data_IF_716299720984
#
_entry.id   IF_716299720984
#
_cell.length_a   1.000
_cell.length_b   1.000
_cell.length_c   1.000
_cell.angle_alpha   90.00
_cell.angle_beta   90.00
_cell.angle_gamma   90.00
#
_symmetry.space_group_name_H-M   'P 1'
#
loop_
_entity.id
_entity.type
_entity.pdbx_description
1 polymer ?
#
# COMPACT_ATOMS: atom_id res chain seq x y z
N UNK A 1 27.42 5.09 5.87
CA UNK A 1 28.59 4.80 6.73
C UNK A 1 29.31 5.58 7.33
N UNK A 2 30.48 6.24 6.63
CA UNK A 2 31.33 6.75 6.78
C UNK A 2 31.15 8.46 7.19
N UNK A 3 30.32 8.90 6.37
CA UNK A 3 29.57 10.12 6.92
C UNK A 3 29.02 10.37 8.37
N UNK A 4 28.71 9.42 8.74
CA UNK A 4 28.37 9.68 10.39
C UNK A 4 29.56 9.78 11.45
N UNK A 5 30.87 8.78 10.97
CA UNK A 5 32.02 8.27 11.62
C UNK A 5 32.75 9.79 11.52
N UNK A 6 33.16 10.53 10.32
CA UNK A 6 34.50 11.25 10.29
C UNK A 6 34.02 12.61 10.40
N UNK A 7 34.91 12.82 11.69
CA UNK A 7 34.70 14.23 11.63
C UNK A 7 35.37 15.12 10.51
N UNK A 8 34.98 16.53 10.47
CA UNK A 8 35.11 17.43 9.73
C UNK A 8 34.85 16.97 7.51
N UNK A 9 34.79 15.52 8.01
CA UNK A 9 33.96 15.37 6.10
C UNK A 9 33.64 16.45 5.18
N UNK A 10 34.81 17.15 4.34
CA UNK A 10 34.47 18.33 3.34
C UNK A 10 33.50 17.33 2.61
N UNK A 11 33.58 16.49 1.86
CA UNK A 11 32.92 15.95 0.67
C UNK A 11 32.90 14.20 0.68
N UNK A 12 31.79 13.94 0.28
CA UNK A 12 31.57 12.29 -0.18
C UNK A 12 31.55 12.10 -1.61
N UNK A 13 32.40 11.36 -2.38
CA UNK A 13 32.06 10.53 -3.59
C UNK A 13 31.13 9.23 -3.79
N UNK A 14 30.36 9.23 -4.69
CA UNK A 14 29.90 7.61 -4.65
C UNK A 14 29.73 7.37 -6.20
N UNK A 15 30.69 6.30 -6.39
CA UNK A 15 30.44 5.82 -7.61
C UNK A 15 29.53 4.24 -7.80
N UNK A 16 29.09 4.26 -8.84
CA UNK A 16 28.06 3.74 -9.18
C UNK A 16 27.95 3.02 -10.98
N UNK A 17 27.68 1.90 -10.67
CA UNK A 17 27.28 1.05 -12.45
C UNK A 17 26.03 1.80 -12.72
N UNK A 18 26.11 1.99 -13.98
CA UNK A 18 24.50 2.11 -14.65
C UNK A 18 23.53 3.58 -14.13
N UNK A 19 24.84 4.51 -13.88
CA UNK A 19 24.70 5.97 -13.10
C UNK A 19 23.04 6.45 -13.71
N UNK A 20 22.46 6.41 -14.66
CA UNK A 20 21.16 6.47 -15.05
C UNK A 20 20.20 5.90 -14.08
N UNK A 21 19.92 4.70 -13.93
CA UNK A 21 18.97 4.52 -13.09
C UNK A 21 19.00 4.55 -11.52
N UNK A 22 20.22 4.71 -11.18
CA UNK A 22 20.01 5.76 -9.73
C UNK A 22 20.06 6.89 -9.82
N UNK A 23 19.43 7.65 -10.78
CA UNK A 23 19.55 9.57 -10.64
C UNK A 23 18.35 9.75 -9.91
N UNK A 24 17.19 8.89 -9.74
CA UNK A 24 15.74 9.20 -8.84
C UNK A 24 16.87 8.99 -7.45
N UNK A 25 17.54 8.18 -7.13
CA UNK A 25 17.43 7.89 -5.75
C UNK A 25 18.49 8.42 -5.00
N UNK A 26 19.41 9.01 -6.23
CA UNK A 26 20.48 10.00 -5.67
C UNK A 26 20.19 11.44 -5.85
N UNK A 27 19.08 11.40 -6.51
CA UNK A 27 18.39 13.14 -6.05
C UNK A 27 17.67 13.49 -5.13
N UNK A 28 17.09 12.05 -4.72
CA UNK A 28 16.23 12.11 -3.08
C UNK A 28 17.43 12.35 -2.20
N UNK A 29 18.45 11.34 -2.58
CA UNK A 29 19.85 11.36 -1.75
C UNK A 29 20.16 12.67 -1.11
N UNK A 30 20.12 13.88 -2.30
CA UNK A 30 20.79 14.70 -2.12
C UNK A 30 22.26 15.11 -2.91
N UNK A 31 22.55 13.61 -3.66
CA UNK A 31 23.45 13.19 -4.45
C UNK A 31 23.71 14.37 -5.71
N UNK A 32 24.82 15.19 -6.14
CA UNK A 32 25.00 15.56 -7.44
C UNK A 32 25.64 14.61 -7.88
N UNK A 33 25.33 14.91 -9.55
CA UNK A 33 26.05 13.98 -10.34
C UNK A 33 26.96 14.74 -10.43
N UNK A 34 28.26 14.19 -10.91
CA UNK A 34 29.70 14.94 -11.39
C UNK A 34 30.18 13.99 -12.63
N UNK A 35 29.48 14.20 -13.61
CA UNK A 35 30.21 13.66 -15.10
C UNK A 35 31.61 13.55 -15.53
N UNK A 36 32.27 14.53 -15.02
CA UNK A 36 33.51 15.17 -14.86
C UNK A 36 34.25 14.01 -13.93
N UNK A 37 34.17 13.18 -13.16
CA UNK A 37 34.99 12.31 -12.00
C UNK A 37 34.42 10.37 -12.38
N UNK A 38 33.66 10.45 -13.56
CA UNK A 38 32.96 8.98 -14.37
C UNK A 38 34.86 8.11 -14.82
N UNK A 39 34.68 7.20 -14.41
CA UNK A 39 35.44 6.60 -15.06
C UNK A 39 35.16 5.31 -15.51
N UNK A 40 36.65 4.52 -16.33
CA UNK A 40 35.98 2.85 -16.40
C UNK A 40 37.40 1.62 -16.16
N UNK A 41 36.26 1.05 -16.05
CA UNK A 41 37.94 -0.05 -15.30
C UNK A 41 36.90 -1.58 -16.04
N UNK A 42 37.70 -2.09 -16.84
CA UNK A 42 37.58 -3.17 -17.45
C UNK A 42 36.66 -3.16 -18.35
N UNK A 43 36.37 -2.42 -19.39
CA UNK A 43 35.57 -1.87 -20.07
C UNK A 43 34.21 -1.49 -19.59
N UNK A 44 33.53 -1.17 -18.26
CA UNK A 44 32.50 -1.00 -17.47
C UNK A 44 32.97 0.60 -17.62
N UNK A 45 31.99 1.27 -17.34
CA UNK A 45 31.88 2.80 -17.00
C UNK A 45 31.04 2.83 -16.16
N UNK A 46 31.38 3.98 -15.20
CA UNK A 46 30.95 4.45 -13.74
C UNK A 46 30.98 5.74 -13.43
N UNK A 47 29.54 5.96 -13.27
CA UNK A 47 29.01 7.39 -12.95
C UNK A 47 29.69 7.67 -11.46
N UNK A 48 29.49 9.04 -11.02
CA UNK A 48 30.19 9.20 -9.99
C UNK A 48 28.96 10.80 -9.61
N UNK A 49 28.88 10.30 -8.82
CA UNK A 49 27.45 11.26 -7.73
C UNK A 49 28.35 12.32 -6.00
N UNK A 50 28.30 13.10 -5.62
CA UNK A 50 28.99 13.53 -4.44
C UNK A 50 28.11 14.33 -4.22
N UNK A 51 28.08 14.68 -2.72
CA UNK A 51 27.90 15.74 -1.56
C UNK A 51 28.87 16.24 -0.84
N UNK A 52 28.41 18.13 -0.89
CA UNK A 52 29.80 18.57 -0.38
C UNK A 52 28.82 18.89 1.12
N UNK A 53 29.74 18.11 2.36
CA UNK A 53 29.21 18.80 3.53
C UNK A 53 29.43 20.00 4.09
N UNK A 54 30.14 20.85 3.05
CA UNK A 54 30.52 22.28 3.95
C UNK A 54 29.13 23.23 3.31
N UNK A 55 28.43 22.57 2.46
CA UNK A 55 27.52 23.55 1.72
C UNK A 55 25.75 22.89 2.36
N UNK A 56 26.15 21.47 2.37
CA UNK A 56 24.80 20.91 3.10
C UNK A 56 25.30 20.16 3.99
N UNK A 57 25.75 20.77 5.77
CA UNK A 57 26.24 19.45 6.90
C UNK A 57 25.26 18.69 7.28
N UNK A 58 25.61 17.33 7.60
CA UNK A 58 25.11 16.25 7.96
C UNK A 58 23.43 15.98 8.48
N UNK A 59 23.56 17.14 9.65
CA UNK A 59 22.11 17.77 10.47
C UNK A 59 21.35 18.41 9.20
N UNK A 60 21.85 19.03 8.56
CA UNK A 60 20.70 19.76 7.54
C UNK A 60 20.38 18.85 6.64
N UNK A 61 21.43 18.32 6.17
CA UNK A 61 20.92 17.08 5.06
C UNK A 61 20.17 15.83 5.72
N UNK A 62 19.88 15.46 6.91
CA UNK A 62 19.28 14.74 7.59
C UNK A 62 17.55 15.28 8.22
N UNK A 63 17.70 16.99 8.03
CA UNK A 63 16.40 17.28 8.15
C UNK A 63 15.79 17.53 6.69
N UNK A 64 16.45 17.68 5.64
CA UNK A 64 15.90 17.55 4.24
C UNK A 64 15.44 15.87 3.93
N UNK A 65 16.20 15.21 4.12
CA UNK A 65 15.51 13.82 3.97
C UNK A 65 14.09 13.34 4.76
N UNK A 66 14.32 13.96 6.10
CA UNK A 66 13.10 13.57 6.87
C UNK A 66 12.40 14.39 5.87
N UNK A 67 12.01 15.74 5.51
CA UNK A 67 11.05 16.01 4.55
C UNK A 67 10.43 15.74 4.09
N UNK A 68 11.53 15.38 2.76
CA UNK A 68 11.42 14.60 1.87
C UNK A 68 10.29 13.57 1.87
N UNK A 69 10.61 12.30 2.49
CA UNK A 69 9.95 11.23 3.49
C UNK A 69 8.44 11.68 3.81
N UNK A 70 8.25 12.60 4.56
CA UNK A 70 6.97 13.36 5.04
C UNK A 70 6.21 13.67 3.85
N UNK A 71 6.79 14.68 3.11
CA UNK A 71 6.02 14.34 1.58
C UNK A 71 5.75 13.53 0.82
N UNK A 72 6.61 12.70 0.81
CA UNK A 72 6.18 11.31 -0.23
C UNK A 72 5.08 10.35 0.85
N UNK A 73 5.02 10.43 1.82
CA UNK A 73 3.96 9.98 2.80
C UNK A 73 2.89 10.48 2.46
N UNK A 74 2.74 11.49 2.48
CA UNK A 74 1.43 12.44 1.82
C UNK A 74 1.13 12.69 0.43
N UNK A 75 1.98 12.29 -0.27
CA UNK A 75 1.87 11.85 -1.87
C UNK A 75 0.98 10.40 -2.29
N UNK A 76 2.08 9.71 -1.53
CA UNK A 76 1.34 8.32 -1.24
C UNK A 76 -0.28 8.15 -0.70
N UNK A 77 -0.50 7.72 0.07
CA UNK A 77 -1.92 8.59 0.54
C UNK A 77 -2.90 9.48 -0.48
N UNK A 78 -2.21 10.11 -1.12
CA UNK A 78 -3.71 11.01 -2.13
C UNK A 78 -3.58 10.09 -3.46
N UNK A 79 -2.65 8.73 -3.54
CA UNK A 79 -2.64 8.35 -4.95
C UNK A 79 -2.55 7.18 -4.67
N UNK A 80 -3.57 6.76 -3.32
CA UNK A 80 -3.99 5.03 -3.49
C UNK A 80 -5.28 5.28 -3.80
N UNK A 81 -5.54 4.43 -4.45
CA UNK A 81 -7.32 4.41 -5.05
C UNK A 81 -8.10 4.38 -3.84
N UNK A 82 -9.52 4.71 -4.43
CA UNK A 82 -10.23 5.17 -2.59
C UNK A 82 -10.74 3.70 -3.28
N UNK A 83 -10.37 2.50 -2.55
CA UNK A 83 -11.04 1.36 -2.05
C UNK A 83 -12.18 1.88 -1.45
N UNK A 84 -13.07 0.83 -1.98
CA UNK A 84 -15.14 1.49 -1.53
C UNK A 84 -14.80 1.42 -0.23
N UNK A 85 -15.21 2.15 0.61
CA UNK A 85 -15.26 2.29 1.97
C UNK A 85 -15.66 1.41 2.40
N UNK A 86 -15.24 0.70 3.25
CA UNK A 86 -15.78 -0.84 4.36
C UNK A 86 -16.42 -0.52 4.82
N UNK A 87 -17.80 -0.55 4.79
CA UNK A 87 -18.83 -0.57 5.75
C UNK A 87 -18.80 -0.99 7.11
N UNK A 88 -18.93 -0.45 8.09
CA UNK A 88 -19.01 -1.00 9.40
C UNK A 88 -20.77 -1.18 9.87
N UNK A 89 -21.25 -2.30 9.85
CA UNK A 89 -22.25 -2.05 10.02
C UNK A 89 -22.73 -2.58 11.80
N UNK A 90 -23.51 -1.77 11.99
CA UNK A 90 -23.86 -1.92 13.99
C UNK A 90 -24.95 -2.95 13.52
N UNK A 91 -24.87 -4.04 15.03
CA UNK A 91 -25.73 -4.67 14.88
C UNK A 91 -27.11 -4.82 14.11
N UNK A 92 -27.67 -3.96 14.58
CA UNK A 92 -29.39 -3.55 13.73
C UNK A 92 -28.99 -3.86 12.63
N UNK A 93 -28.68 -2.82 11.94
CA UNK A 93 -28.20 -2.51 10.34
C UNK A 93 -27.65 -3.95 9.76
N UNK A 94 -26.86 -4.89 10.58
CA UNK A 94 -26.44 -6.28 10.18
C UNK A 94 -27.56 -7.09 9.74
N UNK A 95 -28.34 -7.03 10.85
CA UNK A 95 -29.54 -7.59 11.28
C UNK A 95 -30.86 -7.62 10.21
N UNK A 96 -30.32 -6.35 9.52
CA UNK A 96 -31.63 -5.78 8.68
C UNK A 96 -31.12 -5.96 7.36
N UNK A 97 -29.42 -5.98 7.26
CA UNK A 97 -29.27 -6.76 5.60
C UNK A 97 -28.51 -7.75 5.74
N UNK A 98 -28.78 -8.94 6.67
CA UNK A 98 -29.03 -10.14 6.61
C UNK A 98 -30.62 -10.66 6.15
N UNK A 99 -31.60 -10.26 6.98
CA UNK A 99 -32.69 -10.55 6.66
C UNK A 99 -33.26 -9.85 4.95
N UNK A 100 -32.39 -8.48 4.40
CA UNK A 100 -32.56 -8.27 3.17
C UNK A 100 -32.14 -9.30 2.11
N UNK A 101 -30.78 -10.12 2.73
CA UNK A 101 -30.18 -10.95 1.61
C UNK A 101 -30.23 -12.03 1.92
N UNK A 102 -31.45 -12.73 2.96
CA UNK A 102 -31.74 -13.92 2.71
C UNK A 102 -33.68 -14.14 1.68
N UNK A 103 -34.33 -12.62 1.90
CA UNK A 103 -35.28 -12.36 0.76
C UNK A 103 -35.06 -12.08 -0.23
N UNK A 104 -33.77 -11.73 -0.76
CA UNK A 104 -33.03 -11.36 -2.11
C UNK A 104 -32.45 -12.89 -2.21
N UNK A 105 -32.31 -13.99 -1.57
CA UNK A 105 -31.28 -14.78 -1.69
C UNK A 105 -31.01 -15.30 -3.70
N UNK A 106 -32.09 -15.61 -3.95
CA UNK A 106 -32.13 -15.96 -5.31
C UNK A 106 -32.26 -15.07 -6.36
N UNK A 107 -32.03 -13.49 -6.38
CA UNK A 107 -31.89 -12.44 -6.92
C UNK A 107 -30.82 -11.72 -7.16
N UNK A 108 -29.85 -12.16 -7.75
CA UNK A 108 -28.87 -11.30 -7.90
C UNK A 108 -28.84 -10.03 -7.75
N UNK A 109 -29.39 -9.63 -8.78
CA UNK A 109 -29.67 -7.86 -8.72
C UNK A 109 -30.24 -7.20 -6.95
N UNK A 110 -31.10 -8.01 -6.35
CA UNK A 110 -31.05 -7.26 -5.04
C UNK A 110 -30.10 -7.41 -4.32
N UNK A 111 -29.55 -8.67 -4.49
CA UNK A 111 -27.91 -8.76 -3.29
C UNK A 111 -27.10 -7.33 -3.77
N UNK A 112 -26.94 -7.33 -4.99
CA UNK A 112 -25.98 -6.28 -5.11
C UNK A 112 -25.88 -4.50 -4.62
N UNK A 113 -27.27 -4.72 -4.04
CA UNK A 113 -27.15 -2.76 -3.54
C UNK A 113 -27.36 -3.73 -2.11
N UNK A 114 -27.26 -5.02 -1.83
CA UNK A 114 -26.97 -4.92 -0.13
C UNK A 114 -26.02 -4.69 0.24
N UNK A 115 -25.98 -3.86 2.06
CA UNK A 115 -24.39 -3.36 2.41
C UNK A 115 -23.23 -4.72 3.10
N UNK A 116 -23.99 -5.73 2.80
CA UNK A 116 -23.32 -6.84 3.81
C UNK A 116 -21.91 -7.25 2.57
N UNK A 117 -22.12 -6.67 1.37
CA UNK A 117 -21.06 -6.56 0.24
C UNK A 117 -19.94 -5.67 -0.01
N UNK A 118 -20.03 -4.45 1.22
CA UNK A 118 -19.11 -4.32 1.57
C UNK A 118 -18.62 -4.34 2.97
N UNK A 119 -19.34 -5.16 3.45
CA UNK A 119 -18.95 -5.49 5.27
C UNK A 119 -17.58 -6.56 5.15
N UNK A 120 -16.95 -6.11 6.63
CA UNK A 120 -15.74 -7.15 6.59
C UNK A 120 -15.88 -8.32 6.45
N UNK A 121 -16.69 -9.00 6.50
CA UNK A 121 -17.17 -10.81 6.40
C UNK A 121 -16.99 -10.95 4.74
N UNK A 122 -17.82 -10.43 4.01
CA UNK A 122 -17.54 -11.01 2.72
C UNK A 122 -15.60 -9.89 2.10
N UNK A 123 -15.50 -8.75 2.10
CA UNK A 123 -14.33 -7.70 1.91
C UNK A 123 -12.82 -9.14 2.46
N UNK A 124 -12.73 -9.65 3.59
CA UNK A 124 -11.91 -10.80 3.80
C UNK A 124 -12.05 -11.72 3.05
N UNK A 125 -13.11 -12.14 2.23
CA UNK A 125 -13.16 -13.76 1.62
C UNK A 125 -12.90 -13.39 -0.27
N UNK A 126 -13.08 -11.55 -0.61
CA UNK A 126 -12.82 -11.54 -1.76
C UNK A 126 -11.39 -11.25 -1.74
N UNK A 127 -10.68 -11.34 -3.41
CA UNK A 127 -9.53 -10.67 -3.66
C UNK A 127 -9.72 -9.53 -4.03
N UNK A 128 -8.61 -8.57 -3.55
CA UNK A 128 -8.44 -7.04 -3.71
C UNK A 128 -8.89 -6.32 -4.78
N UNK A 129 -9.49 -7.10 -5.86
CA UNK A 129 -9.87 -6.32 -7.27
C UNK A 129 -11.29 -7.39 -7.68
N UNK A 130 -12.03 -8.23 -6.22
CA UNK A 130 -13.21 -8.91 -6.74
C UNK A 130 -14.51 -7.64 -7.12
N UNK A 131 -15.11 -8.55 -8.98
CA UNK A 131 -16.63 -7.19 -8.89
C UNK A 131 -17.53 -7.87 -8.13
N UNK A 132 -18.96 -7.07 -8.03
CA UNK A 132 -19.54 -7.22 -7.73
C UNK A 132 -20.38 -8.33 -7.49
N UNK A 133 -19.94 -9.14 -8.50
CA UNK A 133 -20.81 -10.23 -8.44
C UNK A 133 -20.25 -11.41 -8.34
N UNK A 134 -19.02 -11.51 -7.75
CA UNK A 134 -18.07 -12.59 -6.93
C UNK A 134 -18.32 -12.14 -5.76
N UNK A 135 -18.77 -10.71 -5.82
CA UNK A 135 -19.05 -10.61 -4.18
C UNK A 135 -20.16 -10.97 -3.38
N UNK A 136 -21.18 -11.13 -4.41
CA UNK A 136 -22.91 -11.62 -4.37
C UNK A 136 -22.19 -12.94 -4.17
N UNK A 137 -21.54 -14.09 -5.12
CA UNK A 137 -21.42 -15.05 -4.99
C UNK A 137 -20.73 -16.01 -3.48
N UNK A 138 -19.54 -14.82 -3.37
CA UNK A 138 -19.35 -15.13 -1.61
C UNK A 138 -20.31 -15.12 -0.75
N UNK A 139 -21.12 -14.07 -0.87
CA UNK A 139 -22.31 -13.81 0.59
C UNK A 139 -23.11 -14.56 -0.08
N UNK A 140 -23.72 -15.12 -1.09
CA UNK A 140 -24.33 -16.54 -1.24
C UNK A 140 -23.62 -17.34 -0.31
N UNK A 141 -22.88 -17.81 -0.49
CA UNK A 141 -22.28 -19.27 0.07
C UNK A 141 -21.86 -18.97 1.15
N UNK A 142 -21.33 -17.89 2.22
CA UNK A 142 -21.95 -18.06 3.33
C UNK A 142 -22.82 -17.99 4.15
N UNK A 143 -24.24 -17.48 3.23
CA UNK A 143 -25.24 -17.39 3.91
C UNK A 143 -25.70 -19.71 3.26
N UNK A 144 -25.49 -19.89 2.55
CA UNK A 144 -25.56 -20.81 2.80
C UNK A 144 -25.04 -21.63 3.68
N UNK A 145 -23.92 -21.53 3.96
CA UNK A 145 -23.29 -22.23 5.00
C UNK A 145 -23.48 -22.30 6.39
N UNK A 146 -23.96 -20.96 6.67
CA UNK A 146 -24.98 -20.50 8.20
C UNK A 146 -25.82 -21.30 7.80
N UNK A 147 -26.56 -21.38 6.81
CA UNK A 147 -28.16 -21.96 7.26
C UNK A 147 -27.69 -23.98 7.56
N UNK A 148 -27.15 -24.10 6.73
CA UNK A 148 -26.32 -25.53 6.47
C UNK A 148 -25.82 -25.66 8.14
N UNK A 149 -25.10 -25.13 8.63
CA UNK A 149 -25.07 -24.93 9.96
C UNK A 149 -25.89 -25.15 10.81
N UNK A 150 -27.06 -24.42 11.14
CA UNK A 150 -28.03 -24.50 11.62
C UNK A 150 -28.86 -25.76 11.31
N UNK A 151 -29.28 -26.17 10.25
CA UNK A 151 -29.83 -27.65 10.18
C UNK A 151 -29.00 -28.34 10.79
N UNK A 152 -28.03 -28.45 10.84
CA UNK A 152 -26.78 -29.40 11.69
C UNK A 152 -26.50 -29.11 13.15
N UNK A 153 -27.26 -28.21 14.24
CA UNK A 153 -27.27 -27.72 14.94
C UNK A 153 -28.91 -28.29 15.42
N UNK A 154 -29.12 -29.42 16.25
CA UNK A 154 -30.52 -29.69 16.30
C UNK A 154 -30.39 -29.09 17.81
N UNK A 155 -30.56 -27.81 17.90
CA UNK A 155 -31.06 -27.13 18.87
C UNK A 155 -31.90 -26.07 18.48
N UNK A 156 -33.01 -26.38 18.33
CA UNK A 156 -34.42 -26.20 18.77
C UNK A 156 -35.65 -26.69 18.28
N UNK A 157 -35.59 -27.74 18.51
CA UNK A 157 -37.14 -28.42 18.99
C UNK A 157 -37.87 -28.15 19.85
N UNK A 158 -38.39 -26.61 20.07
CA UNK A 158 -39.74 -26.59 21.37
C UNK A 158 -38.93 -24.98 22.22
#
# INVERSE_FOLDING_TARGET
QHHRTTQGLAFTFFACAEPEDWAVMFAYADLARIPEADFEVGGRRYGVYGHDWRVLPMKAWQALLAQREIAASAQAVQTSPVSEPMVVLSQPEFVEAVRDALQGFSRCDALKGNPLLRSRLVMQQVKDNADTNERVAVLQSLVKEAAESLESCPRDAK
#
